data_IF_462041489559
#
_entry.id   IF_462041489559
#
_cell.length_a   1.000
_cell.length_b   1.000
_cell.length_c   1.000
_cell.angle_alpha   90.00
_cell.angle_beta   90.00
_cell.angle_gamma   90.00
#
_symmetry.space_group_name_H-M   'P 1'
#
loop_
_entity.id
_entity.type
_entity.pdbx_description
1 polymer ?
#
# COMPACT_ATOMS: atom_id res chain seq x y z
N UNK A 1 -12.11 -6.29 -43.25
CA UNK A 1 -11.38 -6.08 -41.76
C UNK A 1 -9.63 -7.01 -42.16
N UNK A 2 -8.66 -6.36 -41.59
CA UNK A 2 -7.49 -7.06 -41.93
C UNK A 2 -7.31 -8.34 -41.08
N UNK A 3 -6.44 -9.56 -41.54
CA UNK A 3 -6.78 -10.78 -40.64
C UNK A 3 -5.78 -10.65 -39.78
N UNK A 4 -4.59 -9.89 -39.92
CA UNK A 4 -3.70 -9.43 -38.68
C UNK A 4 -4.24 -8.67 -37.56
N UNK A 5 -4.83 -7.52 -37.72
CA UNK A 5 -5.57 -6.72 -36.96
C UNK A 5 -6.57 -7.60 -35.69
N UNK A 6 -7.41 -8.75 -36.63
CA UNK A 6 -8.33 -9.55 -35.72
C UNK A 6 -7.39 -10.78 -35.16
N UNK A 7 -6.28 -11.17 -35.90
CA UNK A 7 -5.84 -12.00 -35.08
C UNK A 7 -5.23 -11.51 -33.15
N UNK A 8 -4.69 -10.18 -33.02
CA UNK A 8 -4.18 -9.34 -32.30
C UNK A 8 -5.67 -9.07 -31.42
N UNK A 9 -6.69 -8.17 -31.88
CA UNK A 9 -7.70 -8.81 -31.01
C UNK A 9 -8.04 -9.68 -30.17
N UNK A 10 -8.31 -10.65 -31.15
CA UNK A 10 -8.70 -11.92 -30.55
C UNK A 10 -7.63 -12.48 -29.38
N UNK A 11 -6.53 -12.36 -29.80
CA UNK A 11 -5.30 -12.69 -28.60
C UNK A 11 -5.46 -11.86 -27.27
N UNK A 12 -5.80 -10.37 -27.57
CA UNK A 12 -5.91 -9.21 -26.15
C UNK A 12 -7.62 -9.99 -25.60
N UNK A 13 -8.22 -10.21 -26.13
CA UNK A 13 -9.69 -10.89 -25.30
C UNK A 13 -9.15 -12.17 -24.82
N UNK A 14 -8.60 -13.18 -25.66
CA UNK A 14 -8.21 -14.29 -24.75
C UNK A 14 -6.92 -14.26 -23.72
N UNK A 15 -6.14 -13.03 -23.51
CA UNK A 15 -4.87 -12.78 -21.94
C UNK A 15 -6.45 -12.00 -21.63
N UNK A 16 -6.96 -11.22 -21.53
CA UNK A 16 -7.81 -10.61 -21.30
C UNK A 16 -8.86 -11.45 -19.91
N UNK A 17 -8.93 -13.06 -20.60
CA UNK A 17 -10.35 -13.95 -19.66
C UNK A 17 -8.85 -14.70 -18.57
N UNK A 18 -7.84 -15.08 -19.10
CA UNK A 18 -7.11 -15.65 -18.52
C UNK A 18 -6.65 -15.21 -17.32
N UNK A 19 -5.56 -13.27 -17.36
CA UNK A 19 -5.31 -12.74 -16.59
C UNK A 19 -6.72 -12.32 -15.57
N UNK A 20 -6.66 -13.00 -14.25
CA UNK A 20 -7.53 -12.48 -13.27
C UNK A 20 -8.17 -11.27 -12.64
N UNK A 21 -8.14 -11.30 -11.51
CA UNK A 21 -8.90 -10.19 -11.04
C UNK A 21 -8.60 -8.59 -11.45
N UNK A 22 -7.37 -8.76 -11.42
CA UNK A 22 -5.98 -7.65 -11.85
C UNK A 22 -6.23 -7.26 -13.28
N UNK A 23 -6.53 -8.05 -13.95
CA UNK A 23 -6.88 -7.82 -16.02
C UNK A 23 -6.77 -5.72 -15.95
N UNK A 24 -7.49 -5.40 -15.52
CA UNK A 24 -7.50 -3.51 -16.13
C UNK A 24 -5.87 -3.04 -15.26
N UNK A 25 -5.45 -3.28 -14.09
CA UNK A 25 -4.64 -2.91 -13.90
C UNK A 25 -2.87 -3.42 -14.70
N UNK A 26 -3.76 -4.97 -14.71
CA UNK A 26 -1.94 -5.37 -15.57
C UNK A 26 -1.72 -4.96 -17.32
N UNK A 27 -3.13 -4.66 -17.96
CA UNK A 27 -2.70 -3.80 -19.18
C UNK A 27 -2.57 -2.83 -19.19
N UNK A 28 -3.00 -1.80 -18.04
CA UNK A 28 -2.81 -0.60 -17.83
C UNK A 28 -1.14 -0.50 -17.70
N UNK A 29 -1.01 -1.70 -16.65
CA UNK A 29 0.82 -1.38 -16.26
C UNK A 29 1.89 -1.63 -17.91
N UNK A 30 1.33 -2.62 -18.27
CA UNK A 30 1.83 -2.81 -20.19
C UNK A 30 1.95 -1.32 -20.91
N UNK A 31 0.63 -0.97 -20.92
CA UNK A 31 0.62 0.69 -21.80
C UNK A 31 1.64 1.59 -21.36
N UNK A 32 1.47 1.64 -20.12
CA UNK A 32 2.55 2.57 -19.43
C UNK A 32 4.21 2.02 -19.13
N UNK A 33 4.32 1.06 -19.78
CA UNK A 33 6.17 0.14 -19.51
C UNK A 33 6.28 0.67 -21.23
N UNK A 34 5.11 0.36 -22.09
CA UNK A 34 5.01 0.96 -22.76
C UNK A 34 5.42 2.38 -23.69
N UNK A 35 5.02 3.31 -23.03
CA UNK A 35 4.56 4.30 -23.09
C UNK A 35 5.95 4.91 -22.53
N UNK A 36 6.62 4.68 -21.38
CA UNK A 36 7.97 5.42 -20.86
C UNK A 36 9.05 4.67 -20.88
N UNK A 37 9.91 5.84 -21.91
CA UNK A 37 11.57 5.58 -22.25
C UNK A 37 12.10 5.24 -20.83
N UNK A 38 12.07 5.84 -19.94
CA UNK A 38 13.25 5.19 -19.22
C UNK A 38 12.35 4.97 -17.86
N UNK A 39 12.77 3.75 -16.84
CA UNK A 39 11.99 3.43 -15.67
C UNK A 39 12.64 3.18 -14.54
N UNK A 40 12.13 4.40 -13.58
CA UNK A 40 13.34 3.95 -12.43
C UNK A 40 12.70 3.65 -11.26
N UNK A 41 11.15 3.65 -11.62
CA UNK A 41 10.60 2.62 -10.54
C UNK A 41 9.33 1.91 -10.71
N UNK A 42 8.76 0.97 -9.98
CA UNK A 42 7.25 0.62 -10.24
C UNK A 42 6.30 1.17 -9.46
N UNK A 43 6.70 2.19 -8.98
CA UNK A 43 6.15 3.08 -8.25
C UNK A 43 5.15 4.54 -9.13
N UNK A 44 6.19 4.80 -9.65
CA UNK A 44 6.64 6.14 -10.89
C UNK A 44 5.36 5.13 -11.89
N UNK A 45 5.49 3.91 -12.70
CA UNK A 45 4.55 3.55 -13.36
C UNK A 45 3.00 3.62 -12.95
N UNK A 46 2.95 3.28 -12.13
CA UNK A 46 1.65 3.03 -11.53
C UNK A 46 1.12 4.93 -10.95
N UNK A 47 1.73 5.77 -11.08
CA UNK A 47 1.44 7.30 -11.58
C UNK A 47 1.07 7.79 -12.83
N UNK A 48 1.58 6.74 -13.49
CA UNK A 48 1.37 7.04 -15.08
C UNK A 48 0.13 7.52 -15.24
N UNK A 49 -0.14 8.56 -16.44
CA UNK A 49 -1.64 9.29 -16.83
C UNK A 49 -3.08 7.58 -17.49
N UNK A 50 -1.46 6.62 -18.44
CA UNK A 50 -2.49 5.64 -18.22
C UNK A 50 -3.63 4.56 -17.50
N UNK A 51 -3.16 4.96 -16.56
CA UNK A 51 -3.76 4.31 -14.95
C UNK A 51 -5.56 4.76 -15.08
N UNK A 52 -6.33 4.29 -15.61
CA UNK A 52 -7.80 4.60 -15.06
C UNK A 52 -8.38 5.20 -13.89
N UNK A 53 -7.38 4.51 -12.64
CA UNK A 53 -7.72 4.84 -11.47
C UNK A 53 -6.66 5.67 -10.92
N UNK A 54 -7.33 7.00 -10.37
CA UNK A 54 -5.77 7.96 -10.41
C UNK A 54 -5.49 7.42 -8.78
N UNK A 55 -4.27 7.86 -8.58
CA UNK A 55 -4.10 7.49 -7.11
C UNK A 55 -4.70 8.61 -6.31
N UNK A 56 -4.57 8.91 -5.12
CA UNK A 56 -5.35 9.81 -4.63
C UNK A 56 -4.12 10.88 -3.82
N UNK A 57 -3.83 11.69 -4.27
CA UNK A 57 -2.77 12.85 -4.84
C UNK A 57 -3.15 13.96 -2.68
N UNK A 58 -4.28 13.54 -2.22
CA UNK A 58 -4.25 14.29 -0.89
C UNK A 58 -3.97 13.02 -0.22
N UNK A 59 -3.16 12.25 0.52
CA UNK A 59 -3.52 11.44 1.81
C UNK A 59 -4.41 12.11 2.91
N UNK A 60 -5.11 10.76 3.27
CA UNK A 60 -6.41 11.70 4.16
C UNK A 60 -5.74 10.69 5.59
N UNK A 61 -6.00 11.66 6.89
CA UNK A 61 -5.27 11.10 8.19
C UNK A 61 -5.88 9.48 8.03
N UNK A 62 -6.67 8.87 7.83
CA UNK A 62 -7.57 7.60 8.10
C UNK A 62 -6.52 6.62 7.00
N UNK A 63 -5.85 7.11 5.96
CA UNK A 63 -4.80 6.35 4.78
C UNK A 63 -3.98 6.49 5.80
N UNK A 64 -3.31 7.13 6.34
CA UNK A 64 -2.13 7.79 7.16
C UNK A 64 -2.64 6.14 8.12
N UNK A 65 -3.33 6.50 9.13
CA UNK A 65 -3.42 5.27 10.25
C UNK A 65 -3.38 3.52 9.53
N UNK A 66 -3.91 3.24 8.60
CA UNK A 66 -4.47 2.12 7.90
C UNK A 66 -3.11 1.46 7.39
N UNK A 67 -2.06 2.23 6.94
CA UNK A 67 -0.27 1.58 6.82
C UNK A 67 0.78 1.98 7.81
N UNK A 68 0.08 2.57 8.78
CA UNK A 68 0.74 2.41 10.04
C UNK A 68 1.31 0.81 10.75
N UNK A 69 0.35 0.36 10.93
CA UNK A 69 0.50 -1.25 11.46
C UNK A 69 1.21 -1.89 10.62
N UNK A 70 1.50 -2.21 9.25
CA UNK A 70 2.83 -2.86 8.53
C UNK A 70 4.58 -1.81 8.56
N UNK A 71 4.36 -0.82 8.99
CA UNK A 71 5.14 -0.11 9.12
C UNK A 71 6.10 -0.36 10.52
N UNK A 72 4.65 -0.46 11.81
CA UNK A 72 5.12 -0.76 13.00
C UNK A 72 5.75 -2.39 13.49
N UNK A 73 5.34 -3.31 12.40
CA UNK A 73 5.74 -4.71 12.43
C UNK A 73 7.40 -4.82 11.96
N UNK A 74 7.68 -3.70 10.88
CA UNK A 74 8.61 -3.66 10.52
C UNK A 74 10.01 -2.97 11.58
N UNK A 75 9.75 -1.89 11.90
CA UNK A 75 10.68 -1.06 12.76
C UNK A 75 10.43 -1.44 14.12
N UNK A 76 9.43 -2.52 14.51
CA UNK A 76 9.07 -2.55 15.73
C UNK A 76 8.32 -1.37 16.45
N UNK A 77 8.27 -1.18 17.96
CA UNK A 77 8.08 -0.39 18.79
C UNK A 77 9.15 0.89 19.09
N UNK A 78 9.01 1.92 18.68
CA UNK A 78 9.92 3.18 19.51
C UNK A 78 9.72 3.07 20.74
N UNK A 79 8.49 2.66 21.22
CA UNK A 79 8.44 3.01 22.65
C UNK A 79 9.25 2.03 23.71
N UNK A 80 10.04 3.31 24.50
CA UNK A 80 10.70 2.01 25.60
C UNK A 80 9.36 1.78 26.11
N UNK A 81 9.67 0.17 27.12
CA UNK A 81 9.15 -0.04 28.17
C UNK A 81 8.53 1.11 28.92
N UNK A 82 7.80 0.93 29.50
CA UNK A 82 7.17 1.66 30.41
C UNK A 82 7.48 2.27 31.54
N UNK A 83 7.89 3.02 32.55
CA UNK A 83 8.47 3.46 33.68
C UNK A 83 7.66 3.05 34.68
N UNK A 84 8.14 1.39 34.91
CA UNK A 84 7.61 0.98 35.96
C UNK A 84 7.61 1.78 37.42
N UNK A 85 6.46 2.66 37.47
CA UNK A 85 6.07 3.41 39.17
C UNK A 85 5.89 2.06 39.78
N UNK A 86 6.74 1.94 40.07
CA UNK A 86 6.78 1.17 41.80
C UNK A 86 5.55 1.28 42.48
N UNK A 87 4.86 0.38 43.48
CA UNK A 87 3.70 0.66 44.53
C UNK A 87 4.79 1.60 45.66
N UNK A 88 3.87 2.64 45.71
CA UNK A 88 4.12 3.48 46.36
C UNK A 88 4.13 2.91 48.25
N UNK A 89 5.41 3.19 48.96
CA UNK A 89 5.34 2.39 49.95
C UNK A 89 4.49 2.21 50.82
N UNK A 90 3.29 2.79 50.55
CA UNK A 90 2.10 2.72 51.46
C UNK A 90 2.17 3.57 52.71
N UNK A 91 1.13 3.43 53.69
CA UNK A 91 1.29 3.79 54.88
C UNK A 91 2.26 2.78 55.75
N UNK A 92 3.20 2.70 56.52
CA UNK A 92 3.86 2.31 57.27
C UNK A 92 2.54 1.66 58.43
N UNK A 93 2.00 0.21 58.29
CA UNK A 93 1.68 -0.50 59.23
C UNK A 93 2.06 -0.32 60.69
N UNK A 94 0.72 0.14 61.55
CA UNK A 94 1.04 1.21 62.75
C UNK A 94 1.00 2.46 63.31
N UNK A 95 0.85 2.87 62.02
CA UNK A 95 1.28 4.49 62.41
C UNK A 95 -0.07 5.06 62.20
N UNK A 96 -0.75 5.97 63.37
CA UNK A 96 -1.57 6.60 63.24
C UNK A 96 -1.99 7.67 62.21
N UNK A 97 -3.08 7.34 61.10
CA UNK A 97 -3.45 8.95 60.33
C UNK A 97 -3.59 9.86 61.27
N UNK A 98 -2.95 10.79 61.38
CA UNK A 98 -3.81 12.37 61.45
C UNK A 98 -4.67 13.28 60.94
#
# INVERSE_FOLDING_TARGET
>A
MNKSTQRLQNFRNDVYQLIGTAKDSTFELMDAVLITRNIYSFAELSLSTVFRRKPKQKLTPGRVTQSFSGLLAVIGTPAKPPKTRGKSTGWKKGKKRN
#
